data_IF_255856752161
#
_entry.id   IF_255856752161
#
_cell.length_a   1.000
_cell.length_b   1.000
_cell.length_c   1.000
_cell.angle_alpha   90.00
_cell.angle_beta   90.00
_cell.angle_gamma   90.00
#
_symmetry.space_group_name_H-M   'P 1'
#
loop_
_entity.id
_entity.type
_entity.pdbx_description
1 polymer ?
#
# COMPACT_ATOMS: atom_id res chain seq x y z
N UNK A 1 -43.91 -26.28 -8.04
CA UNK A 1 -43.90 -24.48 -7.39
C UNK A 1 -42.17 -24.90 -6.74
N UNK A 2 -42.46 -25.72 -5.41
CA UNK A 2 -40.83 -25.84 -4.65
C UNK A 2 -39.73 -26.14 -5.33
N UNK A 3 -39.79 -26.88 -6.16
CA UNK A 3 -38.24 -27.24 -7.30
C UNK A 3 -37.84 -26.17 -7.86
N UNK A 4 -38.89 -25.74 -8.66
CA UNK A 4 -38.36 -24.08 -9.19
C UNK A 4 -37.76 -23.50 -8.38
N UNK A 5 -38.57 -23.09 -6.94
CA UNK A 5 -38.11 -22.15 -6.28
C UNK A 5 -36.34 -22.57 -5.91
N UNK A 6 -36.52 -24.01 -5.85
CA UNK A 6 -34.75 -24.18 -5.23
C UNK A 6 -34.07 -23.93 -6.28
N UNK A 7 -34.55 -24.32 -7.87
CA UNK A 7 -33.50 -24.53 -8.89
C UNK A 7 -33.03 -22.76 -9.06
N UNK A 8 -33.61 -21.80 -9.12
CA UNK A 8 -33.40 -20.42 -8.68
C UNK A 8 -32.46 -20.20 -8.01
N UNK A 9 -32.55 -20.36 -6.26
CA UNK A 9 -31.76 -19.86 -4.75
C UNK A 9 -30.43 -20.82 -5.11
N UNK A 10 -30.20 -21.99 -5.85
CA UNK A 10 -28.81 -23.01 -6.52
C UNK A 10 -28.54 -21.94 -7.38
N UNK A 11 -29.14 -21.47 -8.62
CA UNK A 11 -28.50 -20.62 -9.61
C UNK A 11 -28.19 -19.51 -9.03
N UNK A 12 -28.41 -18.66 -8.02
CA UNK A 12 -28.25 -17.57 -7.45
C UNK A 12 -27.19 -17.51 -6.95
N UNK A 13 -27.14 -18.68 -5.98
CA UNK A 13 -26.07 -19.26 -5.03
C UNK A 13 -24.62 -19.26 -6.00
N UNK A 14 -24.63 -20.05 -6.80
CA UNK A 14 -23.69 -19.91 -7.87
C UNK A 14 -22.88 -18.90 -8.70
N UNK A 15 -23.84 -17.91 -9.15
CA UNK A 15 -23.65 -16.68 -9.90
C UNK A 15 -23.39 -15.81 -8.61
N UNK A 16 -23.31 -15.78 -7.85
CA UNK A 16 -22.86 -15.40 -6.24
C UNK A 16 -21.09 -15.85 -5.79
N UNK A 17 -21.24 -17.50 -6.00
CA UNK A 17 -20.02 -17.54 -5.72
C UNK A 17 -18.94 -17.67 -7.10
N UNK A 18 -19.34 -17.45 -8.35
CA UNK A 18 -18.42 -17.12 -9.17
C UNK A 18 -18.27 -15.75 -9.33
N UNK A 19 -18.89 -14.80 -9.18
CA UNK A 19 -18.91 -13.59 -8.80
C UNK A 19 -17.75 -13.09 -7.72
N UNK A 20 -17.41 -13.73 -6.42
CA UNK A 20 -16.89 -13.89 -5.44
C UNK A 20 -15.42 -14.43 -5.94
N UNK A 21 -15.54 -15.28 -6.59
CA UNK A 21 -14.05 -15.83 -7.24
C UNK A 21 -13.54 -15.06 -8.32
N UNK A 22 -14.58 -14.59 -9.07
CA UNK A 22 -14.03 -13.28 -10.25
C UNK A 22 -13.68 -12.34 -10.02
N UNK A 23 -14.15 -11.60 -8.82
CA UNK A 23 -13.19 -10.07 -7.91
C UNK A 23 -12.90 -10.62 -7.17
N UNK A 24 -12.41 -11.99 -6.31
CA UNK A 24 -10.75 -11.92 -5.66
C UNK A 24 -10.06 -12.56 -6.46
N UNK A 25 -9.66 -12.52 -7.79
CA UNK A 25 -9.25 -12.94 -8.38
C UNK A 25 -8.46 -11.55 -8.93
N UNK A 26 -9.32 -11.00 -9.41
CA UNK A 26 -9.20 -9.16 -10.13
C UNK A 26 -7.86 -8.39 -8.75
N UNK A 27 -8.76 -9.06 -7.50
CA UNK A 27 -8.27 -8.06 -6.77
C UNK A 27 -6.26 -9.11 -6.22
N UNK A 28 -6.02 -10.28 -6.69
CA UNK A 28 -5.23 -10.64 -6.46
C UNK A 28 -3.92 -11.08 -7.69
N UNK A 29 -4.47 -10.18 -8.50
CA UNK A 29 -3.50 -9.65 -9.67
C UNK A 29 -2.45 -8.90 -9.18
N UNK A 30 -1.50 -9.00 -10.02
CA UNK A 30 -0.30 -8.07 -9.12
C UNK A 30 -0.13 -7.01 -10.37
N UNK A 31 0.14 -5.73 -9.69
CA UNK A 31 -0.13 -4.39 -10.83
C UNK A 31 0.72 -4.72 -11.64
N UNK A 32 0.75 -3.57 -12.71
CA UNK A 32 1.07 -3.96 -14.23
C UNK A 32 2.76 -2.59 -13.85
N UNK A 33 3.47 -3.77 -14.51
CA UNK A 33 5.08 -2.74 -14.69
C UNK A 33 5.71 -3.10 -13.46
N UNK A 34 5.91 -4.26 -13.00
CA UNK A 34 6.47 -4.47 -11.92
C UNK A 34 8.38 -4.73 -12.77
N UNK A 35 8.54 -4.20 -11.19
CA UNK A 35 10.35 -4.98 -11.44
C UNK A 35 11.10 -6.12 -12.22
N UNK A 36 10.09 -7.49 -11.78
CA UNK A 36 10.29 -8.77 -12.78
C UNK A 36 9.96 -8.33 -14.12
N UNK A 37 8.99 -7.51 -14.30
CA UNK A 37 8.66 -7.53 -15.79
C UNK A 37 9.61 -6.27 -16.64
N UNK A 38 9.79 -4.98 -15.91
CA UNK A 38 11.30 -4.61 -16.17
C UNK A 38 12.51 -5.29 -16.60
N UNK A 39 12.87 -6.11 -15.62
CA UNK A 39 14.12 -7.08 -15.92
C UNK A 39 14.16 -8.20 -16.87
N UNK A 40 12.74 -8.04 -16.84
CA UNK A 40 12.75 -9.40 -18.41
C UNK A 40 12.45 -8.22 -19.49
N UNK A 41 11.76 -7.10 -19.78
CA UNK A 41 11.69 -6.79 -20.90
C UNK A 41 12.94 -6.63 -21.37
N UNK A 42 13.23 -6.56 -23.08
CA UNK A 42 14.39 -5.62 -23.77
C UNK A 42 14.77 -4.84 -23.86
N UNK A 43 14.08 -3.35 -23.24
CA UNK A 43 13.98 -2.00 -23.18
C UNK A 43 14.67 -1.27 -22.12
N UNK A 44 15.95 -1.40 -22.25
CA UNK A 44 16.80 -0.77 -21.35
C UNK A 44 16.88 0.30 -21.83
N UNK A 45 16.27 1.53 -21.69
CA UNK A 45 16.34 2.87 -22.17
C UNK A 45 17.12 3.56 -21.17
N UNK A 46 17.66 4.74 -21.49
CA UNK A 46 18.19 6.04 -20.55
C UNK A 46 17.06 6.91 -19.67
N UNK A 47 16.01 5.87 -19.41
CA UNK A 47 15.05 6.63 -18.74
C UNK A 47 15.54 6.28 -17.31
N UNK A 48 14.67 7.44 -16.29
CA UNK A 48 15.16 7.31 -14.75
C UNK A 48 13.99 5.88 -14.93
N UNK A 49 14.30 5.31 -14.11
CA UNK A 49 13.52 4.18 -13.59
C UNK A 49 13.15 5.15 -11.92
N UNK A 50 11.42 4.99 -11.53
CA UNK A 50 11.02 4.89 -10.24
C UNK A 50 10.80 3.88 -9.64
N UNK A 51 11.13 3.56 -8.74
CA UNK A 51 10.34 2.25 -7.84
C UNK A 51 9.31 3.03 -7.24
N UNK A 52 7.84 3.04 -7.20
CA UNK A 52 6.96 3.10 -5.94
C UNK A 52 6.76 1.69 -5.62
N UNK A 53 7.35 1.71 -4.20
CA UNK A 53 6.69 0.67 -3.55
C UNK A 53 5.76 0.90 -1.87
N UNK A 54 5.20 -0.24 -1.96
CA UNK A 54 3.74 0.21 -0.84
C UNK A 54 2.91 -1.10 -0.25
N UNK A 55 2.07 -1.26 -0.02
CA UNK A 55 0.43 -1.98 0.29
C UNK A 55 -0.59 -1.79 -1.18
N UNK A 56 -1.77 -1.97 -0.60
CA UNK A 56 -2.89 -1.51 -0.98
C UNK A 56 -3.30 -0.49 -2.29
N UNK A 57 -2.50 1.19 -1.45
CA UNK A 57 -2.77 2.44 -1.72
C UNK A 57 -1.86 2.46 -3.08
N UNK A 58 -0.41 1.62 -3.10
CA UNK A 58 0.10 1.56 -4.12
C UNK A 58 -0.12 0.95 -5.22
N UNK A 59 -0.50 -0.39 -5.23
CA UNK A 59 -1.40 -1.26 -6.13
C UNK A 59 -2.14 -0.50 -6.91
N UNK A 60 -3.56 0.28 -6.39
CA UNK A 60 -4.12 0.49 -6.80
C UNK A 60 -5.61 -0.47 -7.85
N UNK A 61 -4.88 -1.19 -7.42
CA UNK A 61 -6.63 -2.02 -8.11
C UNK A 61 -7.80 -2.29 -7.71
N UNK A 62 -8.02 -1.50 -6.47
CA UNK A 62 -9.32 -1.10 -5.56
C UNK A 62 -9.58 0.46 -5.77
N UNK A 63 -9.10 1.31 -6.11
CA UNK A 63 -9.12 2.60 -6.25
C UNK A 63 -8.20 3.14 -7.50
N UNK A 64 -7.94 4.49 -7.19
CA UNK A 64 -7.31 5.24 -7.90
C UNK A 64 -5.70 4.74 -7.54
N UNK A 65 -4.97 4.29 -9.07
CA UNK A 65 -3.67 4.06 -8.63
C UNK A 65 -3.02 5.80 -8.90
N UNK A 66 -1.92 6.34 -7.78
CA UNK A 66 -1.40 7.22 -8.01
C UNK A 66 0.04 7.08 -8.65
N UNK A 67 0.24 5.69 -9.14
CA UNK A 67 1.77 5.26 -10.01
C UNK A 67 0.85 5.92 -11.38
N UNK A 68 0.17 5.34 -11.53
CA UNK A 68 -0.57 5.64 -12.58
C UNK A 68 -0.84 7.05 -13.30
N UNK A 69 -0.90 8.10 -12.54
CA UNK A 69 -1.13 9.70 -12.59
C UNK A 69 0.60 10.02 -12.33
N UNK A 70 1.49 9.53 -11.95
CA UNK A 70 2.82 10.09 -12.33
C UNK A 70 3.32 9.16 -13.69
N UNK A 71 3.01 8.09 -13.94
CA UNK A 71 2.71 7.56 -15.46
C UNK A 71 2.73 8.88 -16.40
N UNK A 72 1.22 9.09 -16.03
CA UNK A 72 1.05 9.60 -17.49
C UNK A 72 1.81 11.59 -16.89
N UNK A 73 1.60 11.87 -15.83
CA UNK A 73 2.35 13.18 -15.78
C UNK A 73 3.70 12.99 -15.97
N UNK A 74 4.73 11.77 -16.39
CA UNK A 74 5.78 11.97 -16.64
C UNK A 74 6.37 10.73 -17.21
N UNK A 75 5.62 11.24 -18.64
CA UNK A 75 6.05 9.74 -19.59
C UNK A 75 7.35 9.56 -20.19
N UNK A 76 8.21 9.86 -19.98
CA UNK A 76 9.25 9.59 -20.22
C UNK A 76 10.01 9.26 -18.96
N UNK A 77 10.06 8.97 -18.45
CA UNK A 77 10.34 8.15 -16.98
C UNK A 77 9.59 6.70 -16.65
N UNK A 78 10.21 5.39 -16.25
CA UNK A 78 9.77 4.49 -15.94
C UNK A 78 9.06 4.06 -14.53
N UNK A 79 8.06 3.88 -14.54
CA UNK A 79 7.26 3.81 -12.96
C UNK A 79 7.33 2.33 -12.94
N UNK A 80 7.91 1.30 -11.56
CA UNK A 80 7.94 0.27 -11.44
C UNK A 80 6.50 0.68 -10.16
N UNK A 81 5.45 -0.16 -9.76
CA UNK A 81 4.55 -0.85 -9.59
C UNK A 81 4.99 -1.72 -8.15
N UNK A 82 5.22 -1.34 -7.32
CA UNK A 82 5.21 -2.50 -6.67
C UNK A 82 4.71 -2.38 -5.20
N UNK A 83 3.50 -1.71 -5.74
CA UNK A 83 2.16 -2.28 -4.53
C UNK A 83 1.85 -3.69 -4.37
N UNK A 84 1.84 -4.31 -3.41
CA UNK A 84 1.30 -5.58 -2.97
C UNK A 84 0.06 -5.58 -1.83
N UNK A 85 -1.45 -5.65 -2.15
CA UNK A 85 -2.51 -5.79 -1.20
C UNK A 85 -2.04 -6.21 0.10
N UNK A 86 -2.47 -5.49 1.28
CA UNK A 86 -2.13 -6.26 2.48
C UNK A 86 -0.75 -6.01 2.79
N UNK A 87 0.41 -6.09 2.35
CA UNK A 87 1.73 -5.80 2.35
C UNK A 87 1.73 -5.22 3.79
N UNK A 88 2.73 -5.64 4.74
CA UNK A 88 3.45 -4.73 5.78
C UNK A 88 5.18 -4.77 5.06
N UNK A 89 5.71 -3.86 6.01
CA UNK A 89 7.31 -3.51 6.01
C UNK A 89 7.75 -4.85 5.95
N UNK A 90 7.65 -5.97 6.97
CA UNK A 90 8.44 -7.50 6.57
C UNK A 90 8.03 -7.86 5.25
N UNK A 91 7.16 -7.98 4.59
CA UNK A 91 7.00 -8.70 3.06
C UNK A 91 7.43 -7.83 2.07
N UNK A 92 7.54 -6.48 2.04
CA UNK A 92 8.49 -5.62 1.59
C UNK A 92 10.15 -6.21 1.57
N UNK A 93 10.66 -6.27 2.47
CA UNK A 93 11.58 -6.20 3.02
C UNK A 93 12.00 -8.11 2.32
N UNK A 94 11.22 -9.00 2.46
CA UNK A 94 10.98 -10.43 1.43
C UNK A 94 11.09 -10.23 0.22
N UNK A 95 10.80 -9.25 -0.56
CA UNK A 95 10.77 -9.21 -2.00
C UNK A 95 11.59 -7.71 -2.75
N UNK A 96 12.34 -6.91 -1.67
CA UNK A 96 13.40 -6.24 -2.32
C UNK A 96 13.86 -5.93 -3.40
N UNK A 97 14.55 -7.55 -3.61
CA UNK A 97 15.94 -7.78 -4.15
C UNK A 97 15.42 -8.03 -5.82
N UNK A 98 14.58 -7.78 -6.52
CA UNK A 98 14.43 -7.35 -7.86
C UNK A 98 14.37 -6.37 -8.29
N UNK A 99 13.57 -5.63 -6.69
CA UNK A 99 13.23 -4.17 -7.01
C UNK A 99 15.11 -3.40 -7.18
N UNK A 100 15.64 -3.84 -6.47
CA UNK A 100 17.07 -3.52 -6.50
C UNK A 100 18.21 -3.59 -7.55
N UNK A 101 17.75 -4.75 -7.87
CA UNK A 101 18.25 -4.90 -8.94
C UNK A 101 17.74 -4.58 -10.64
N UNK A 102 16.80 -3.89 -10.29
CA UNK A 102 16.25 -2.79 -11.34
C UNK A 102 17.55 -1.18 -11.33
N UNK A 103 18.14 -1.26 -10.26
CA UNK A 103 19.02 0.11 -9.91
C UNK A 103 17.98 1.36 -9.95
N UNK A 104 16.63 1.78 -9.01
CA UNK A 104 15.90 2.42 -9.62
C UNK A 104 16.73 3.97 -8.95
N UNK A 105 16.75 5.05 -10.26
CA UNK A 105 17.59 6.16 -9.90
C UNK A 105 16.51 7.00 -8.52
N UNK A 106 15.01 6.84 -8.04
CA UNK A 106 14.44 6.87 -7.14
C UNK A 106 13.57 6.05 -6.06
N UNK A 107 13.38 5.84 -5.18
CA UNK A 107 12.58 5.18 -4.45
C UNK A 107 11.46 6.07 -3.76
N UNK A 108 10.27 5.63 -3.94
CA UNK A 108 9.03 6.44 -3.34
C UNK A 108 8.10 5.49 -2.73
N UNK A 109 8.46 5.10 -1.20
CA UNK A 109 8.02 4.14 0.10
C UNK A 109 6.55 4.66 0.64
N UNK A 110 5.72 4.26 0.10
CA UNK A 110 4.37 4.79 0.98
C UNK A 110 4.14 3.01 1.33
N UNK A 111 4.42 2.50 2.69
CA UNK A 111 3.91 1.42 3.47
C UNK A 111 4.11 1.90 4.96
N UNK A 112 3.42 1.12 5.72
CA UNK A 112 2.91 0.66 7.45
C UNK A 112 1.00 0.95 7.22
N UNK A 113 0.76 0.90 6.50
CA UNK A 113 -1.22 1.02 6.37
C UNK A 113 -1.37 0.03 7.66
N UNK A 114 -0.99 -0.90 6.95
CA UNK A 114 -0.89 -2.31 7.39
C UNK A 114 -0.49 -3.09 8.53
N UNK A 115 0.70 -2.06 8.92
CA UNK A 115 1.54 -2.31 10.26
C UNK A 115 0.66 -1.62 11.11
N UNK A 116 0.56 -0.35 11.31
CA UNK A 116 -0.67 0.13 11.93
C UNK A 116 -2.02 -0.28 12.36
N UNK A 117 -2.49 -1.08 11.38
CA UNK A 117 -3.77 -1.49 11.34
C UNK A 117 -3.80 -2.91 12.36
N UNK A 118 -3.10 -3.53 11.97
CA UNK A 118 -2.37 -5.04 12.62
C UNK A 118 -2.03 -4.87 14.28
N UNK A 119 -0.91 -3.35 14.29
CA UNK A 119 -1.04 -3.52 15.79
C UNK A 119 -1.54 -2.59 16.38
N UNK A 120 -2.82 -2.22 15.99
CA UNK A 120 -4.01 -1.46 16.82
C UNK A 120 -4.36 -2.17 18.47
N UNK A 121 -4.86 -3.47 18.10
CA UNK A 121 -5.15 -4.23 19.38
C UNK A 121 -4.75 -5.58 18.89
N UNK A 122 -4.80 -6.68 19.73
CA UNK A 122 -4.21 -8.40 19.89
C UNK A 122 -5.06 -8.94 19.03
N UNK A 123 -6.63 -8.93 18.46
CA UNK A 123 -7.34 -9.52 17.58
C UNK A 123 -6.68 -8.79 16.06
N UNK A 124 -6.72 -7.88 16.05
CA UNK A 124 -6.22 -7.31 14.87
C UNK A 124 -4.64 -8.09 14.31
N UNK A 125 -4.04 -7.84 15.33
CA UNK A 125 -2.11 -8.37 15.58
C UNK A 125 -2.64 -10.36 15.04
N UNK A 126 -3.06 -10.68 15.42
CA UNK A 126 -3.57 -12.39 15.03
C UNK A 126 -4.19 -12.33 13.82
N UNK A 127 -5.20 -11.90 13.29
CA UNK A 127 -5.60 -11.42 12.31
C UNK A 127 -4.70 -11.52 11.29
N UNK A 128 -4.05 -10.33 11.18
CA UNK A 128 -2.74 -10.26 10.13
C UNK A 128 -1.66 -11.17 10.33
N UNK A 129 -1.40 -11.52 11.70
CA UNK A 129 -0.18 -12.70 11.59
C UNK A 129 -1.26 -13.57 10.53
N UNK A 130 -2.03 -14.40 10.57
CA UNK A 130 -2.55 -15.46 10.06
C UNK A 130 -2.49 -14.84 8.71
N UNK A 131 -3.92 -14.23 8.32
CA UNK A 131 -3.87 -13.86 7.07
C UNK A 131 -2.86 -13.23 5.98
N UNK A 132 -1.43 -12.71 6.54
CA UNK A 132 -0.65 -12.31 5.69
C UNK A 132 0.61 -13.01 6.07
N UNK A 133 0.39 -14.08 6.80
CA UNK A 133 1.61 -15.50 6.95
C UNK A 133 3.09 -14.65 7.49
N UNK A 134 2.42 -13.81 8.28
CA UNK A 134 3.86 -12.89 9.39
C UNK A 134 4.32 -13.98 10.55
N UNK A 135 5.87 -13.90 10.47
CA UNK A 135 6.01 -14.26 11.17
C UNK A 135 6.20 -14.34 12.94
N UNK A 136 5.50 -13.29 13.15
CA UNK A 136 4.73 -12.80 14.46
C UNK A 136 3.77 -11.43 14.46
N UNK A 137 3.49 -10.93 15.38
CA UNK A 137 2.28 -9.98 15.51
C UNK A 137 2.98 -8.94 15.16
N UNK A 138 2.36 -8.12 13.88
CA UNK A 138 2.56 -6.26 14.34
C UNK A 138 2.46 -6.07 15.44
N UNK A 139 3.46 -4.96 15.67
CA UNK A 139 3.77 -3.94 16.39
C UNK A 139 4.41 -2.66 16.23
N UNK A 140 4.34 -1.71 16.75
CA UNK A 140 4.75 -0.50 16.48
C UNK A 140 6.49 -0.40 16.88
N UNK A 141 6.65 -1.28 17.85
CA UNK A 141 8.29 -1.50 17.71
C UNK A 141 9.24 -2.33 16.45
N UNK A 142 8.23 -3.50 15.70
CA UNK A 142 8.73 -4.56 14.83
C UNK A 142 8.45 -3.57 13.64
N UNK A 143 7.46 -2.44 13.15
CA UNK A 143 7.68 -1.49 12.42
C UNK A 143 9.25 -0.42 12.13
N UNK A 144 9.60 0.17 13.55
CA UNK A 144 10.53 0.64 13.44
C UNK A 144 11.97 -0.26 12.94
N UNK A 145 12.00 -1.61 13.57
CA UNK A 145 12.77 -2.23 13.18
C UNK A 145 13.37 -2.58 11.99
N UNK A 146 11.96 -2.98 11.16
CA UNK A 146 11.63 -3.41 9.80
C UNK A 146 11.82 -2.13 8.83
N UNK A 147 11.35 -0.85 9.01
CA UNK A 147 11.77 0.30 8.27
C UNK A 147 13.32 0.61 7.94
N UNK A 148 13.90 0.23 9.53
CA UNK A 148 15.13 0.64 9.06
C UNK A 148 16.13 -0.36 8.43
N UNK A 149 15.93 -1.70 8.33
CA UNK A 149 16.05 -2.67 7.96
C UNK A 149 16.10 -2.22 6.47
N UNK A 150 14.37 -1.96 5.82
CA UNK A 150 14.30 -1.90 4.72
C UNK A 150 15.30 -0.66 4.26
N UNK A 151 15.17 0.31 4.60
CA UNK A 151 16.25 1.51 4.27
C UNK A 151 17.47 1.25 3.95
N UNK A 152 18.28 0.61 5.37
CA UNK A 152 19.59 0.19 4.78
C UNK A 152 19.52 -0.42 3.68
N UNK A 153 18.93 -1.78 3.37
CA UNK A 153 19.12 -1.72 1.91
C UNK A 153 18.96 -1.15 0.91
N UNK A 154 17.92 -0.28 1.12
CA UNK A 154 17.76 0.79 0.55
C UNK A 154 19.09 1.51 -0.19
N UNK A 155 20.29 1.59 0.72
CA UNK A 155 20.86 2.20 1.10
C UNK A 155 21.65 3.06 -0.19
N UNK A 156 22.14 2.01 -0.99
CA UNK A 156 22.65 2.49 -2.36
C UNK A 156 21.43 3.22 -3.28
N UNK A 157 20.81 3.25 -3.04
CA UNK A 157 19.86 3.91 -4.11
C UNK A 157 20.15 5.69 -3.78
N UNK A 158 20.02 6.51 -5.03
CA UNK A 158 20.48 7.68 -5.11
C UNK A 158 19.48 8.72 -4.74
N UNK A 159 18.65 8.35 -4.50
CA UNK A 159 17.37 8.98 -4.07
C UNK A 159 16.28 8.36 -3.42
N UNK A 160 16.15 8.59 -1.87
CA UNK A 160 14.94 7.57 -1.61
C UNK A 160 13.83 8.95 -1.28
N UNK A 161 12.65 8.77 -0.97
CA UNK A 161 11.31 9.30 -0.30
C UNK A 161 10.69 8.24 0.17
N UNK A 162 10.34 9.08 1.77
CA UNK A 162 9.27 8.40 2.46
C UNK A 162 7.80 9.18 2.40
N UNK A 163 6.71 8.16 2.06
CA UNK A 163 5.47 9.09 2.42
C UNK A 163 5.04 8.81 4.01
N UNK A 164 4.36 9.87 4.31
CA UNK A 164 3.44 9.67 5.96
C UNK A 164 2.04 8.59 5.15
N UNK A 165 1.92 8.09 6.51
CA UNK A 165 0.74 7.12 6.46
C UNK A 165 -0.46 7.67 6.09
N UNK A 166 -1.57 7.16 4.74
CA UNK A 166 -2.60 8.06 5.10
C UNK A 166 -3.82 8.01 6.24
N UNK A 167 -4.80 8.77 6.04
CA UNK A 167 -5.49 8.86 7.32
C UNK A 167 -6.45 7.64 7.67
N UNK A 168 -6.53 6.62 8.52
CA UNK A 168 -7.46 5.70 8.28
C UNK A 168 -8.70 6.21 8.97
N UNK A 169 -9.88 6.68 7.58
CA UNK A 169 -11.09 7.37 7.49
C UNK A 169 -10.94 8.98 7.96
N UNK A 170 -11.98 9.40 7.87
CA UNK A 170 -12.09 11.04 7.66
C UNK A 170 -12.21 11.57 9.14
N UNK A 171 -12.22 10.65 10.20
CA UNK A 171 -12.28 11.08 11.60
C UNK A 171 -10.90 11.53 12.45
N UNK A 172 -10.32 12.66 12.24
CA UNK A 172 -9.05 13.03 12.68
C UNK A 172 -8.70 12.26 14.23
N UNK A 173 -9.45 12.51 14.89
CA UNK A 173 -9.46 11.82 16.85
C UNK A 173 -9.67 10.96 16.80
N UNK A 174 -9.77 9.90 15.88
CA UNK A 174 -10.30 8.84 15.99
C UNK A 174 -9.24 8.07 16.52
N UNK A 175 -9.55 6.75 17.61
CA UNK A 175 -8.29 6.29 17.72
C UNK A 175 -7.38 5.41 16.94
N UNK A 176 -7.94 4.80 15.91
CA UNK A 176 -7.37 4.43 14.20
C UNK A 176 -6.36 5.55 14.03
N UNK A 177 -6.64 6.98 14.23
CA UNK A 177 -5.72 8.01 13.30
C UNK A 177 -4.74 8.31 14.84
N UNK A 178 -4.98 8.55 15.49
CA UNK A 178 -3.86 8.64 16.90
C UNK A 178 -3.01 7.64 16.76
N UNK A 179 -3.81 6.59 16.66
CA UNK A 179 -2.24 5.52 16.28
C UNK A 179 -1.76 5.29 15.29
N UNK A 180 -1.97 5.88 14.44
CA UNK A 180 -1.42 6.26 12.85
C UNK A 180 -0.38 7.20 12.69
N UNK A 181 -0.89 8.29 13.77
CA UNK A 181 0.25 9.49 13.79
C UNK A 181 1.30 9.19 14.77
N UNK A 182 1.67 7.93 15.50
CA UNK A 182 2.58 7.77 16.22
C UNK A 182 3.33 7.12 15.00
N UNK A 183 3.09 5.89 13.91
CA UNK A 183 3.93 6.14 12.86
C UNK A 183 4.64 6.92 11.96
N UNK A 184 3.57 8.02 11.94
CA UNK A 184 3.66 9.55 11.05
C UNK A 184 5.13 10.14 12.05
N UNK A 185 4.89 10.20 13.16
CA UNK A 185 6.13 11.18 14.11
C UNK A 185 7.02 10.37 13.65
N UNK A 186 7.34 8.94 13.89
CA UNK A 186 8.42 7.96 13.73
C UNK A 186 8.96 8.24 12.25
N UNK A 187 7.83 8.41 11.23
CA UNK A 187 8.54 8.59 9.48
C UNK A 187 9.02 9.32 9.15
N UNK A 188 8.39 11.03 9.85
CA UNK A 188 9.18 12.17 10.07
C UNK A 188 10.55 11.83 10.74
N UNK A 189 10.95 11.84 11.72
CA UNK A 189 11.87 11.58 12.51
C UNK A 189 13.21 10.91 11.98
N UNK A 190 12.69 9.26 11.53
CA UNK A 190 13.97 9.10 10.32
C UNK A 190 14.00 9.26 9.22
N UNK A 191 12.95 10.56 8.59
CA UNK A 191 13.65 11.16 7.29
C UNK A 191 14.47 11.93 7.38
N UNK A 192 14.66 12.58 8.86
CA UNK A 192 15.44 13.77 8.87
C UNK A 192 16.72 13.39 9.55
N UNK A 193 16.87 11.64 10.56
CA UNK A 193 17.98 10.90 10.76
C UNK A 193 18.96 10.63 9.46
N UNK A 194 17.83 10.07 8.58
CA UNK A 194 18.59 9.76 7.29
C UNK A 194 19.02 10.42 6.03
N UNK A 195 17.91 11.32 6.47
CA UNK A 195 18.41 12.81 5.05
C UNK A 195 17.91 12.68 4.05
N UNK A 196 16.60 11.65 4.04
CA UNK A 196 15.72 11.70 2.92
C UNK A 196 14.52 12.12 3.24
N UNK A 197 14.17 12.33 1.45
CA UNK A 197 12.71 12.95 1.27
C UNK A 197 11.92 12.68 2.37
N UNK A 198 10.55 13.46 3.08
CA UNK A 198 9.65 13.63 3.01
C UNK A 198 8.22 13.86 2.46
N UNK A 199 7.51 13.14 2.22
CA UNK A 199 6.01 13.35 0.97
C UNK A 199 4.79 13.37 2.29
N UNK A 200 4.72 14.59 3.26
CA UNK A 200 3.57 14.89 3.89
C UNK A 200 2.27 14.33 3.48
N UNK A 201 2.29 13.22 3.03
CA UNK A 201 0.57 12.60 2.42
C UNK A 201 -0.57 12.76 3.43
N UNK A 202 -0.21 12.35 4.45
CA UNK A 202 -1.32 12.38 5.72
C UNK A 202 -1.66 14.30 6.08
N UNK A 203 -0.62 14.53 5.76
CA UNK A 203 -0.86 15.97 6.55
C UNK A 203 -1.69 16.75 5.47
N UNK A 204 -1.04 16.80 4.02
CA UNK A 204 -1.51 16.76 2.72
C UNK A 204 -3.15 16.73 3.17
N UNK A 205 -3.55 15.41 3.36
CA UNK A 205 -4.61 14.89 3.14
C UNK A 205 -5.81 15.40 4.03
N UNK A 206 -5.39 15.46 5.24
CA UNK A 206 -6.04 16.71 6.61
C UNK A 206 -6.63 17.89 6.25
N UNK A 207 -5.14 18.33 5.47
CA UNK A 207 -5.88 19.99 4.89
C UNK A 207 -6.59 20.00 3.71
N UNK A 208 -6.40 18.95 2.62
CA UNK A 208 -7.91 19.16 1.53
C UNK A 208 -8.93 18.49 2.63
N UNK A 209 -8.84 17.75 3.30
CA UNK A 209 -10.28 17.41 4.30
C UNK A 209 -11.02 18.65 4.92
N UNK A 210 -9.91 19.10 5.92
CA UNK A 210 -10.47 20.48 6.24
C UNK A 210 -10.66 21.54 5.88
N UNK A 211 -10.50 21.38 4.43
CA UNK A 211 -11.08 22.53 3.19
C UNK A 211 -12.93 22.32 2.89
N UNK A 212 -13.06 21.22 3.05
CA UNK A 212 -14.16 20.76 2.37
C UNK A 212 -15.71 21.23 3.19
N UNK A 213 -16.36 21.40 2.69
CA UNK A 213 -17.81 21.83 2.98
C UNK A 213 -18.38 20.84 3.36
N UNK A 214 -18.44 19.61 2.29
CA UNK A 214 -19.17 18.22 2.66
C UNK A 214 -17.93 16.99 2.24
N UNK A 215 -17.40 16.27 3.46
CA UNK A 215 -16.17 15.22 3.25
C UNK A 215 -16.95 14.70 2.62
N UNK A 216 -16.09 13.94 1.17
CA UNK A 216 -16.73 12.72 0.57
C UNK A 216 -16.39 11.71 0.83
N UNK A 217 -17.05 10.96 1.72
CA UNK A 217 -15.69 9.51 2.20
C UNK A 217 -15.13 8.85 0.86
N UNK A 218 -15.80 8.86 -0.45
CA UNK A 218 -15.31 8.25 -1.54
C UNK A 218 -14.12 8.50 -2.20
N UNK A 219 -13.64 9.75 -1.78
CA UNK A 219 -12.42 10.46 -2.76
C UNK A 219 -10.81 10.24 -2.23
N UNK A 220 -11.33 10.10 -0.63
CA UNK A 220 -9.93 9.75 0.29
C UNK A 220 -9.55 8.35 0.25
N UNK A 221 -10.31 7.68 0.78
CA UNK A 221 -10.70 6.01 1.09
C UNK A 221 -11.62 5.38 -0.14
N UNK A 222 -11.42 5.10 -1.45
CA UNK A 222 -12.33 4.66 -2.08
C UNK A 222 -12.81 3.02 -1.56
N UNK A 223 -11.73 2.52 -1.53
CA UNK A 223 -11.93 1.47 -0.56
C UNK A 223 -11.46 1.22 1.00
N UNK A 224 -13.63 1.85 1.84
CA UNK A 224 -13.99 1.59 2.49
C UNK A 224 -13.86 0.50 3.38
N UNK A 225 -13.37 -0.90 2.49
CA UNK A 225 -13.18 -2.18 2.89
C UNK A 225 -11.63 -1.91 3.58
N UNK A 226 -10.74 -1.49 3.94
CA UNK A 226 -9.75 -1.54 4.43
C UNK A 226 -9.50 -0.69 5.87
N UNK A 227 -10.85 0.08 6.31
CA UNK A 227 -11.08 0.38 7.22
C UNK A 227 -12.06 -0.62 8.64
N UNK A 228 -12.10 -2.24 8.01
CA UNK A 228 -13.06 -2.61 8.97
C UNK A 228 -12.27 -3.12 9.49
#
# INVERSE_FOLDING_TARGET
MTNVILLVLIAVAIFVAAAFLYVSRIISLPPEGRAVDYLNSKLKNNQRVIACIGDSLTHGNIGQSWVDYLRKGFPNDVFLNEGINGNTVWQVIQRVDPILACKPDIVILMIGSNDAMGSFNEKSGLRYKRNNNLPEVPSFEKYKEQINDLLDRLGDISKVAICTIPPLGETKDSLANQHVKKFNEFIKLISKINNIDLLPVSDSLWLDIDSRTYPLKRDYNPNGIQLM
#
